data_IF_157241309414
#
_entry.id   IF_157241309414
#
_cell.length_a   1.000
_cell.length_b   1.000
_cell.length_c   1.000
_cell.angle_alpha   90.00
_cell.angle_beta   90.00
_cell.angle_gamma   90.00
#
_symmetry.space_group_name_H-M   'P 1'
#
loop_
_entity.id
_entity.type
_entity.pdbx_description
1 polymer ?
#
# COMPACT_ATOMS: atom_id res chain seq x y z
N UNK A 1 -3.72 -18.03 -5.21
CA UNK A 1 -4.06 -16.43 -5.18
C UNK A 1 -2.79 -15.70 -6.67
N UNK A 2 -3.69 -14.86 -7.13
CA UNK A 2 -2.88 -14.04 -7.97
C UNK A 2 -1.38 -13.54 -7.52
N UNK A 3 -0.67 -13.06 -8.53
CA UNK A 3 0.55 -12.56 -8.67
C UNK A 3 0.34 -11.03 -8.67
N UNK A 4 0.86 -10.39 -7.51
CA UNK A 4 0.99 -9.17 -7.30
C UNK A 4 2.31 -8.80 -7.11
N UNK A 5 2.88 -8.24 -8.12
CA UNK A 5 4.02 -7.17 -8.38
C UNK A 5 3.75 -5.54 -7.81
N UNK A 6 4.95 -5.11 -6.83
CA UNK A 6 4.69 -3.40 -6.49
C UNK A 6 5.56 -2.83 -8.08
N UNK A 7 4.70 -2.16 -8.60
CA UNK A 7 5.45 -1.09 -9.40
C UNK A 7 6.06 -0.36 -8.70
N UNK A 8 4.75 0.67 -8.38
CA UNK A 8 5.51 2.35 -7.98
C UNK A 8 4.89 2.23 -6.05
N UNK A 9 5.91 1.82 -5.43
CA UNK A 9 5.79 2.72 -3.77
C UNK A 9 5.03 3.79 -4.00
N UNK A 10 4.37 3.66 -2.78
CA UNK A 10 3.59 5.32 -2.43
C UNK A 10 4.96 5.87 -1.87
N UNK A 11 4.48 7.14 -2.29
CA UNK A 11 5.35 8.38 -2.39
C UNK A 11 5.06 9.42 -0.79
N UNK A 12 3.85 8.96 0.24
CA UNK A 12 3.53 10.00 1.23
C UNK A 12 2.91 8.81 2.49
N UNK A 13 3.25 9.45 3.33
CA UNK A 13 2.31 8.24 4.48
C UNK A 13 1.07 8.85 4.47
N UNK A 14 0.01 8.21 5.39
CA UNK A 14 -1.40 8.40 5.90
C UNK A 14 -1.01 9.75 6.99
N UNK A 15 -0.17 9.85 7.60
CA UNK A 15 0.13 10.71 8.83
C UNK A 15 1.63 10.96 8.55
N UNK A 16 1.75 12.39 9.01
CA UNK A 16 2.90 12.78 9.30
C UNK A 16 3.87 12.33 10.37
N UNK A 17 5.36 12.47 10.70
CA UNK A 17 6.38 12.45 11.86
C UNK A 17 5.55 13.14 12.69
N UNK A 18 5.38 14.82 12.73
CA UNK A 18 4.32 15.60 13.81
C UNK A 18 3.30 15.09 14.31
N UNK A 19 2.32 15.06 12.98
CA UNK A 19 0.94 14.11 13.56
C UNK A 19 1.02 13.31 14.61
N UNK A 20 2.32 12.10 14.51
CA UNK A 20 2.28 11.27 15.98
C UNK A 20 3.12 11.63 16.58
N UNK A 21 4.22 12.58 16.62
CA UNK A 21 4.85 12.80 18.37
C UNK A 21 3.33 13.92 18.60
N UNK A 22 2.89 14.57 18.38
CA UNK A 22 1.53 15.32 19.03
C UNK A 22 0.74 14.07 19.93
N UNK A 23 0.39 12.64 18.48
CA UNK A 23 -0.58 11.85 19.33
C UNK A 23 0.54 11.15 20.70
N UNK A 24 1.44 10.83 20.40
CA UNK A 24 2.30 10.34 21.63
C UNK A 24 2.53 11.28 22.70
N UNK A 25 3.01 12.34 22.23
CA UNK A 25 3.08 13.51 23.52
C UNK A 25 4.93 13.53 23.72
N UNK A 26 5.43 13.79 22.21
CA UNK A 26 7.02 13.38 22.16
C UNK A 26 7.35 14.83 22.30
N UNK A 27 8.35 15.76 22.48
CA UNK A 27 8.43 16.69 22.59
C UNK A 27 9.79 16.68 21.63
N UNK A 28 10.93 15.49 21.64
CA UNK A 28 12.07 15.51 21.60
C UNK A 28 12.19 15.24 20.03
N UNK A 29 13.11 15.56 19.47
CA UNK A 29 13.69 15.41 17.97
C UNK A 29 14.34 14.18 17.37
N UNK A 30 15.18 13.63 18.71
CA UNK A 30 16.01 12.80 17.84
C UNK A 30 15.49 11.66 17.45
N UNK A 31 14.05 10.93 17.36
CA UNK A 31 13.33 9.36 17.08
C UNK A 31 12.81 9.44 16.19
N UNK A 32 12.86 10.69 15.08
CA UNK A 32 12.33 11.17 14.30
C UNK A 32 12.35 9.62 12.85
N UNK A 33 13.22 9.33 12.98
CA UNK A 33 13.60 8.00 11.81
C UNK A 33 12.93 6.97 12.30
N UNK A 34 12.97 6.49 13.35
CA UNK A 34 12.57 5.58 13.96
C UNK A 34 10.62 5.96 14.11
N UNK A 35 9.79 6.89 14.44
CA UNK A 35 8.61 7.16 14.19
C UNK A 35 8.33 6.90 12.41
N UNK A 36 8.99 7.45 11.37
CA UNK A 36 8.65 7.21 10.40
C UNK A 36 8.95 5.75 10.01
N UNK A 37 9.85 4.95 10.46
CA UNK A 37 9.87 3.54 10.35
C UNK A 37 8.58 2.55 10.36
N UNK A 38 7.76 3.41 11.72
CA UNK A 38 6.46 2.90 12.45
C UNK A 38 5.65 3.18 11.49
N UNK A 39 5.53 4.01 10.78
CA UNK A 39 4.37 5.22 10.44
C UNK A 39 4.51 4.37 9.09
N UNK A 40 5.67 3.92 8.70
CA UNK A 40 5.57 2.80 7.21
C UNK A 40 5.25 1.56 7.65
N UNK A 41 5.82 0.94 9.02
CA UNK A 41 5.33 -0.54 8.61
C UNK A 41 4.19 -0.91 9.70
N UNK A 42 3.43 0.20 10.52
CA UNK A 42 1.62 0.01 10.61
C UNK A 42 1.08 0.08 9.54
N UNK A 43 1.04 0.97 8.68
CA UNK A 43 0.20 1.17 6.79
C UNK A 43 0.88 -0.16 6.44
N UNK A 44 1.76 -0.68 5.63
CA UNK A 44 1.75 -1.89 5.33
C UNK A 44 0.83 -3.01 6.38
N UNK A 45 0.91 -2.98 8.02
CA UNK A 45 0.52 -4.18 8.41
C UNK A 45 -1.30 -4.03 8.63
N UNK A 46 -1.54 -2.83 8.31
CA UNK A 46 -2.76 -2.19 8.15
C UNK A 46 -3.51 -2.56 6.63
N UNK A 47 -2.73 -2.43 5.79
CA UNK A 47 -3.15 -3.02 4.26
C UNK A 47 -3.21 -4.29 3.83
N UNK A 48 -2.45 -5.14 4.32
CA UNK A 48 -2.56 -6.13 4.49
C UNK A 48 -3.97 -6.61 5.63
N UNK A 49 -3.78 -6.52 6.75
CA UNK A 49 -4.96 -6.89 7.40
C UNK A 49 -6.39 -6.61 6.83
N UNK A 50 -6.28 -5.51 5.89
CA UNK A 50 -7.33 -4.96 5.72
C UNK A 50 -7.68 -5.21 4.19
N UNK A 51 -7.01 -6.05 3.39
CA UNK A 51 -7.02 -5.88 1.49
C UNK A 51 -7.38 -4.75 1.55
N UNK A 52 -7.06 -3.27 1.56
CA UNK A 52 -6.83 -2.63 1.19
C UNK A 52 -5.79 -1.35 1.37
N UNK A 53 -5.77 -0.68 0.53
CA UNK A 53 -4.60 0.52 0.08
C UNK A 53 -4.92 2.08 0.96
N UNK A 54 -4.31 2.18 1.86
CA UNK A 54 -4.58 4.04 2.36
C UNK A 54 -3.86 4.58 1.11
N UNK A 55 -2.61 4.84 0.65
CA UNK A 55 -2.03 5.60 -0.05
C UNK A 55 -1.26 5.07 -1.56
N UNK A 56 -2.16 5.99 -2.59
CA UNK A 56 -1.66 5.57 -3.87
C UNK A 56 -0.36 4.69 -4.11
N UNK A 57 -0.91 3.49 -4.49
CA UNK A 57 0.61 2.87 -5.29
C UNK A 57 -0.01 2.21 -6.61
N UNK A 58 1.10 1.49 -7.37
CA UNK A 58 0.87 0.98 -8.54
C UNK A 58 1.11 -0.44 -8.41
N UNK A 59 0.31 -1.58 -8.63
CA UNK A 59 0.48 -2.60 -8.64
C UNK A 59 0.60 -3.09 -10.28
N UNK A 60 1.14 -4.62 -10.66
CA UNK A 60 1.01 -5.62 -11.45
C UNK A 60 0.27 -6.87 -10.94
N UNK A 61 -1.14 -6.77 -11.02
CA UNK A 61 -1.73 -8.28 -10.79
C UNK A 61 -1.67 -9.10 -11.51
N UNK A 62 -1.14 -10.63 -11.65
CA UNK A 62 -0.86 -11.54 -12.50
C UNK A 62 -2.18 -12.61 -13.15
N UNK A 63 -2.90 -13.46 -12.94
CA UNK A 63 -4.14 -14.39 -13.08
C UNK A 63 -3.40 -15.67 -14.04
N UNK A 64 -3.95 -16.35 -13.42
CA UNK A 64 -3.29 -17.38 -14.31
C UNK A 64 -4.12 -18.17 -15.12
N UNK A 65 -5.96 -17.58 -14.81
CA UNK A 65 -6.53 -18.27 -15.28
C UNK A 65 -7.86 -16.97 -15.68
N UNK A 66 -8.75 -17.12 -16.63
CA UNK A 66 -10.03 -16.40 -16.54
C UNK A 66 -10.90 -17.07 -15.83
N UNK A 67 -11.30 -16.35 -14.26
CA UNK A 67 -12.17 -15.79 -13.98
C UNK A 67 -13.61 -15.02 -14.28
N UNK A 68 -14.47 -15.42 -13.61
CA UNK A 68 -15.80 -14.34 -13.96
C UNK A 68 -16.28 -14.26 -12.28
N UNK A 69 -15.52 -12.75 -11.71
CA UNK A 69 -14.91 -12.15 -11.50
C UNK A 69 -13.77 -12.35 -11.87
N UNK A 70 -12.98 -11.31 -12.05
CA UNK A 70 -11.19 -11.32 -11.90
C UNK A 70 -11.49 -10.75 -10.62
N UNK A 71 -10.74 -10.64 -9.31
CA UNK A 71 -11.12 -10.36 -7.79
C UNK A 71 -9.41 -9.40 -8.00
N UNK A 72 -9.67 -8.32 -8.08
CA UNK A 72 -8.57 -7.36 -7.62
C UNK A 72 -7.97 -7.64 -5.93
N UNK A 73 -6.40 -7.87 -5.94
CA UNK A 73 -6.35 -8.26 -4.15
C UNK A 73 -6.20 -6.16 -3.68
N UNK A 74 -6.34 -5.54 -4.31
CA UNK A 74 -6.14 -4.45 -3.57
C UNK A 74 -7.22 -3.00 -3.72
N UNK A 75 -7.92 -3.10 -2.78
CA UNK A 75 -9.38 -1.80 -3.21
C UNK A 75 -8.74 -0.60 -2.16
N UNK A 76 -9.68 0.73 -2.64
CA UNK A 76 -9.86 0.74 -3.45
C UNK A 76 -9.71 0.90 -4.95
N UNK A 77 -9.49 0.78 -6.09
CA UNK A 77 -8.98 0.64 -7.18
C UNK A 77 -9.53 2.45 -7.61
N UNK A 78 -8.74 3.10 -7.76
CA UNK A 78 -8.66 4.67 -8.39
C UNK A 78 -8.85 4.79 -10.08
N UNK A 79 -7.34 3.84 -10.65
CA UNK A 79 -7.21 3.98 -12.15
C UNK A 79 -6.65 2.37 -12.51
N UNK A 80 -6.63 2.10 -13.69
CA UNK A 80 -5.94 0.75 -14.56
C UNK A 80 -5.64 1.26 -15.67
N UNK A 81 -3.99 0.97 -15.87
CA UNK A 81 -3.05 1.68 -16.63
C UNK A 81 -3.18 0.88 -18.09
N UNK A 82 -3.05 -0.81 -17.83
CA UNK A 82 -3.21 -1.49 -19.42
C UNK A 82 -4.10 -2.56 -18.05
N UNK A 83 -4.45 -3.41 -19.51
CA UNK A 83 -4.87 -4.83 -19.20
C UNK A 83 -4.23 -5.95 -20.47
N UNK A 84 -3.55 -6.62 -20.16
CA UNK A 84 -2.46 -7.52 -21.01
C UNK A 84 -2.96 -8.66 -20.94
N UNK A 85 -2.84 -9.99 -22.44
CA UNK A 85 -3.25 -11.09 -22.17
C UNK A 85 -1.69 -11.57 -22.93
N UNK A 86 -1.36 -12.62 -22.65
CA UNK A 86 -0.04 -13.85 -23.11
C UNK A 86 -0.72 -15.15 -23.62
N UNK A 87 -0.91 -15.07 -24.86
CA UNK A 87 -1.63 -16.34 -25.27
C UNK A 87 -0.45 -17.53 -25.15
N UNK A 88 0.39 -17.54 -25.27
CA UNK A 88 1.79 -18.31 -26.01
C UNK A 88 2.16 -18.69 -24.58
#
# INVERSE_FOLDING_TARGET
>A
MAKTVLITAPTTEPITPDELKTHLRIDDPVEDAYLSGLITTARKHLEEAYWTQFVTATYDQYFNKFSSPLVLDHSPLISMSSVKYTDT
#
